data_IF_793547316071
#
_entry.id   IF_793547316071
#
_cell.length_a   1.000
_cell.length_b   1.000
_cell.length_c   1.000
_cell.angle_alpha   90.00
_cell.angle_beta   90.00
_cell.angle_gamma   90.00
#
_symmetry.space_group_name_H-M   'P 1'
#
loop_
_entity.id
_entity.type
_entity.pdbx_description
1 polymer ?
#
# COMPACT_ATOMS: atom_id res chain seq x y z
N UNK A 1 -69.09 1.28 2.21
CA UNK A 1 -67.85 0.42 2.48
C UNK A 1 -67.13 1.40 2.94
N UNK A 2 -67.06 0.04 4.09
CA UNK A 2 -66.56 0.77 5.14
C UNK A 2 -65.00 0.20 5.18
N UNK A 3 -64.49 1.39 5.57
CA UNK A 3 -62.72 1.30 5.47
C UNK A 3 -61.72 0.03 5.90
N UNK A 4 -60.89 -0.92 5.57
CA UNK A 4 -60.51 -1.95 6.13
C UNK A 4 -58.78 -1.17 7.01
N UNK A 5 -59.14 -0.98 8.06
CA UNK A 5 -57.76 -0.52 9.38
C UNK A 5 -57.04 -1.05 8.34
N UNK A 6 -55.77 -0.57 8.09
CA UNK A 6 -54.66 -0.95 7.85
C UNK A 6 -53.72 -0.95 8.60
N UNK A 7 -52.98 -1.34 9.13
CA UNK A 7 -51.74 -2.10 9.68
C UNK A 7 -50.78 -1.01 9.59
N UNK A 8 -50.31 -0.48 10.63
CA UNK A 8 -48.94 0.32 10.52
C UNK A 8 -47.74 -0.06 10.82
N UNK A 9 -46.89 0.04 9.53
CA UNK A 9 -45.37 -0.37 9.88
C UNK A 9 -44.86 0.09 10.84
N UNK A 10 -44.61 1.27 11.39
CA UNK A 10 -43.96 1.70 12.44
C UNK A 10 -43.36 0.92 13.34
N UNK A 11 -42.56 0.40 13.95
CA UNK A 11 -42.15 -0.52 15.14
C UNK A 11 -41.96 0.37 16.12
N UNK A 12 -42.41 0.17 17.64
CA UNK A 12 -41.95 0.03 18.55
C UNK A 12 -40.40 0.21 18.93
N UNK A 13 -39.88 0.74 19.72
CA UNK A 13 -38.36 1.00 20.18
C UNK A 13 -38.31 -0.40 20.64
N UNK A 14 -39.02 -1.14 21.59
CA UNK A 14 -38.79 -1.91 22.23
C UNK A 14 -38.92 -2.90 20.85
N UNK A 15 -39.81 -3.68 20.24
CA UNK A 15 -39.31 -4.19 19.17
C UNK A 15 -38.45 -4.10 18.20
N UNK A 16 -38.17 -3.15 18.02
CA UNK A 16 -36.05 -2.55 17.23
C UNK A 16 -35.36 -3.62 17.99
N UNK A 17 -35.58 -3.10 19.39
CA UNK A 17 -34.21 -3.37 20.24
C UNK A 17 -34.18 -4.82 20.49
N UNK A 18 -35.89 -5.78 20.49
CA UNK A 18 -35.97 -7.16 20.37
C UNK A 18 -35.43 -7.58 19.27
N UNK A 19 -35.73 -7.21 17.78
CA UNK A 19 -34.88 -7.82 16.72
C UNK A 19 -33.93 -7.82 16.97
N UNK A 20 -33.25 -6.65 17.20
CA UNK A 20 -31.56 -6.91 16.97
C UNK A 20 -31.12 -7.67 18.48
N UNK A 21 -31.88 -7.82 19.50
CA UNK A 21 -30.97 -8.78 20.45
C UNK A 21 -31.23 -10.33 19.69
N UNK A 22 -32.45 -10.41 19.40
CA UNK A 22 -32.55 -11.98 18.28
C UNK A 22 -31.97 -12.02 17.67
N UNK A 23 -31.00 -11.06 16.54
CA UNK A 23 -30.32 -11.04 15.46
C UNK A 23 -28.87 -11.85 15.89
N UNK A 24 -28.81 -11.11 17.16
CA UNK A 24 -27.35 -10.66 17.87
C UNK A 24 -26.53 -12.38 18.48
N UNK A 25 -27.94 -12.76 19.08
CA UNK A 25 -28.13 -14.17 19.43
C UNK A 25 -27.73 -14.80 18.57
N UNK A 26 -28.66 -14.74 17.42
CA UNK A 26 -28.53 -16.16 16.24
C UNK A 26 -27.24 -15.89 16.09
N UNK A 27 -26.43 -14.70 15.65
CA UNK A 27 -25.42 -14.70 14.95
C UNK A 27 -24.35 -15.28 15.66
N UNK A 28 -24.46 -15.18 17.20
CA UNK A 28 -23.73 -15.56 18.26
C UNK A 28 -23.80 -16.95 18.12
N UNK A 29 -24.69 -17.82 17.97
CA UNK A 29 -25.18 -19.09 17.98
C UNK A 29 -24.31 -19.79 16.32
N UNK A 30 -24.73 -19.00 15.44
CA UNK A 30 -24.07 -19.75 14.21
C UNK A 30 -22.77 -19.73 14.23
N UNK A 31 -21.93 -18.47 14.86
CA UNK A 31 -20.71 -18.69 14.71
C UNK A 31 -20.14 -19.57 15.49
N UNK A 32 -20.68 -19.75 17.08
CA UNK A 32 -20.08 -21.50 18.21
C UNK A 32 -20.83 -22.65 17.46
N UNK A 33 -21.78 -22.80 16.61
CA UNK A 33 -22.06 -23.55 15.62
C UNK A 33 -20.91 -24.00 14.38
N UNK A 34 -20.19 -22.72 13.94
CA UNK A 34 -19.37 -22.70 12.55
C UNK A 34 -17.95 -23.36 13.11
N UNK A 35 -17.98 -22.86 14.16
CA UNK A 35 -16.69 -23.46 15.04
C UNK A 35 -16.35 -24.65 15.31
N UNK A 36 -17.78 -25.15 16.00
CA UNK A 36 -18.34 -26.48 16.48
C UNK A 36 -18.22 -27.76 15.33
N UNK A 37 -18.24 -27.15 14.46
CA UNK A 37 -18.51 -28.23 12.85
C UNK A 37 -18.34 -27.50 11.33
N UNK A 38 -16.36 -27.04 11.69
CA UNK A 38 -15.98 -26.29 10.74
C UNK A 38 -16.19 -27.60 9.34
N UNK A 39 -17.20 -26.69 8.82
CA UNK A 39 -17.60 -27.42 7.61
C UNK A 39 -16.05 -26.68 6.66
N UNK A 40 -15.01 -27.82 6.04
CA UNK A 40 -14.08 -26.98 5.30
C UNK A 40 -14.84 -26.75 3.85
N UNK A 41 -15.38 -25.32 3.75
CA UNK A 41 -16.53 -24.84 2.80
C UNK A 41 -15.32 -25.18 1.01
N UNK A 42 -16.44 -26.08 0.63
CA UNK A 42 -15.77 -26.21 -0.18
C UNK A 42 -16.20 -25.02 -1.32
N UNK A 43 -15.24 -24.84 -1.29
CA UNK A 43 -14.24 -23.23 -2.19
C UNK A 43 -15.67 -23.43 -3.76
N UNK A 44 -16.16 -22.12 -3.85
CA UNK A 44 -17.59 -22.29 -5.06
C UNK A 44 -16.37 -22.27 -5.87
N UNK A 45 -17.29 -23.40 -6.63
CA UNK A 45 -16.60 -23.82 -8.17
C UNK A 45 -17.11 -22.61 -9.16
N UNK A 46 -15.97 -22.23 -10.08
CA UNK A 46 -16.23 -20.92 -10.74
C UNK A 46 -16.87 -21.58 -11.62
N UNK A 47 -18.12 -20.74 -11.75
CA UNK A 47 -19.15 -21.46 -12.91
C UNK A 47 -18.68 -21.18 -14.61
N UNK A 48 -17.60 -20.64 -14.51
CA UNK A 48 -16.72 -20.80 -15.68
C UNK A 48 -17.08 -19.85 -16.72
N UNK A 49 -16.42 -19.78 -18.10
CA UNK A 49 -17.23 -19.30 -19.12
C UNK A 49 -18.52 -19.53 -20.05
N UNK A 50 -19.57 -18.94 -19.86
CA UNK A 50 -20.92 -19.52 -20.79
C UNK A 50 -20.75 -20.18 -22.26
N UNK A 51 -21.22 -21.21 -22.78
CA UNK A 51 -21.18 -21.66 -23.95
C UNK A 51 -21.78 -20.60 -25.13
N UNK A 52 -22.48 -19.77 -24.43
CA UNK A 52 -23.03 -18.85 -25.46
C UNK A 52 -22.60 -17.86 -25.93
N UNK A 53 -21.05 -17.51 -25.64
CA UNK A 53 -20.27 -16.46 -25.36
C UNK A 53 -19.61 -16.66 -27.18
N UNK A 54 -19.69 -15.76 -27.90
CA UNK A 54 -19.63 -15.72 -29.72
C UNK A 54 -18.31 -16.14 -29.90
N UNK A 55 -16.94 -15.38 -28.66
CA UNK A 55 -16.01 -15.35 -28.79
C UNK A 55 -15.09 -16.26 -27.66
N UNK A 56 -16.20 -17.36 -26.84
CA UNK A 56 -15.63 -18.25 -25.92
C UNK A 56 -13.94 -18.37 -26.64
N UNK A 57 -13.96 -19.04 -27.21
CA UNK A 57 -12.10 -19.86 -27.63
C UNK A 57 -11.46 -18.45 -27.99
N UNK A 58 -11.34 -17.55 -28.33
CA UNK A 58 -10.58 -16.10 -28.26
C UNK A 58 -10.09 -16.26 -26.51
N UNK A 59 -11.39 -15.86 -25.70
CA UNK A 59 -11.23 -15.82 -24.23
C UNK A 59 -10.80 -16.53 -23.58
N UNK A 60 -10.75 -18.25 -24.09
CA UNK A 60 -9.69 -19.14 -23.56
C UNK A 60 -8.28 -18.84 -23.93
N UNK A 61 -8.02 -18.86 -25.53
CA UNK A 61 -7.11 -18.66 -25.74
C UNK A 61 -6.18 -17.51 -24.72
N UNK A 62 -6.60 -16.21 -24.67
CA UNK A 62 -6.03 -15.08 -23.74
C UNK A 62 -5.79 -15.78 -22.49
N UNK A 63 -6.64 -16.59 -21.86
CA UNK A 63 -6.52 -16.88 -20.53
C UNK A 63 -5.83 -17.86 -20.36
N UNK A 64 -4.98 -18.57 -21.08
CA UNK A 64 -4.27 -20.11 -21.23
C UNK A 64 -2.76 -18.72 -21.93
N UNK A 65 -2.74 -17.91 -22.34
CA UNK A 65 -1.65 -17.33 -22.58
C UNK A 65 -1.55 -16.24 -21.68
N UNK A 66 -2.23 -15.66 -20.60
CA UNK A 66 -1.73 -15.02 -19.32
C UNK A 66 -1.72 -15.98 -18.45
N UNK A 67 -1.79 -17.28 -18.27
CA UNK A 67 -1.25 -18.12 -17.21
C UNK A 67 0.24 -18.86 -17.65
N UNK A 68 0.42 -18.60 -18.79
CA UNK A 68 1.15 -19.12 -19.33
C UNK A 68 2.73 -18.32 -19.05
N UNK A 69 2.88 -17.01 -19.31
CA UNK A 69 3.32 -15.59 -19.09
C UNK A 69 3.60 -16.00 -17.25
N UNK A 70 2.21 -15.73 -16.74
CA UNK A 70 2.69 -15.84 -15.36
C UNK A 70 3.39 -16.95 -14.88
N UNK A 71 3.39 -19.06 -14.91
CA UNK A 71 4.35 -19.29 -14.79
C UNK A 71 5.76 -18.82 -15.56
N UNK A 72 6.14 -18.30 -16.99
CA UNK A 72 7.19 -17.58 -16.97
C UNK A 72 7.77 -17.03 -16.28
N UNK A 73 7.02 -16.06 -15.55
CA UNK A 73 7.66 -15.30 -14.81
C UNK A 73 8.17 -15.29 -13.58
N UNK A 74 6.74 -16.48 -12.79
CA UNK A 74 7.40 -17.25 -11.61
C UNK A 74 8.63 -17.70 -11.76
N UNK A 75 9.53 -18.70 -12.89
CA UNK A 75 9.94 -19.56 -13.34
C UNK A 75 11.56 -18.37 -13.11
N UNK A 76 11.18 -17.69 -13.71
CA UNK A 76 12.16 -16.75 -14.15
C UNK A 76 12.48 -15.61 -12.91
N UNK A 77 12.03 -15.38 -11.67
CA UNK A 77 11.92 -14.72 -10.49
C UNK A 77 12.39 -15.69 -9.76
N UNK A 78 12.01 -17.33 -9.54
CA UNK A 78 12.92 -18.34 -9.04
C UNK A 78 14.23 -18.13 -9.33
N UNK A 79 14.21 -18.61 -10.43
CA UNK A 79 15.82 -18.67 -11.26
C UNK A 79 16.84 -16.91 -10.60
N UNK A 80 15.89 -16.20 -10.79
CA UNK A 80 17.04 -14.87 -10.57
C UNK A 80 17.58 -14.94 -9.16
N UNK A 81 16.25 -15.46 -8.02
CA UNK A 81 16.18 -15.37 -6.56
C UNK A 81 17.99 -16.58 -6.72
N UNK A 82 17.92 -17.52 -7.12
CA UNK A 82 18.85 -18.42 -6.82
C UNK A 82 19.90 -18.02 -7.08
N UNK A 83 20.11 -17.48 -8.45
CA UNK A 83 21.36 -16.76 -8.92
C UNK A 83 21.71 -15.40 -7.91
N UNK A 84 21.12 -14.69 -7.53
CA UNK A 84 21.22 -13.75 -6.73
C UNK A 84 21.97 -14.35 -5.08
N UNK A 85 20.98 -15.56 -4.45
CA UNK A 85 21.21 -16.26 -3.43
C UNK A 85 22.87 -16.91 -3.55
N UNK A 86 23.30 -17.32 -5.02
CA UNK A 86 24.49 -17.96 -5.28
C UNK A 86 25.69 -16.89 -5.55
N UNK A 87 25.15 -16.20 -5.93
CA UNK A 87 26.23 -14.69 -5.91
C UNK A 87 26.58 -14.79 -4.58
N UNK A 88 25.71 -14.05 -3.95
CA UNK A 88 25.72 -13.84 -2.39
C UNK A 88 26.50 -14.92 -1.29
N UNK A 89 26.74 -16.41 -1.89
CA UNK A 89 27.16 -17.26 -1.38
C UNK A 89 28.53 -17.54 -1.88
N UNK A 90 29.26 -16.75 -2.78
CA UNK A 90 30.33 -16.35 -3.13
C UNK A 90 30.87 -18.60 -3.71
N UNK A 91 29.82 -19.01 -4.04
CA UNK A 91 30.16 -20.43 -4.52
C UNK A 91 31.45 -20.57 -5.45
N UNK A 92 31.38 -19.80 -6.44
CA UNK A 92 32.59 -19.79 -7.51
C UNK A 92 34.20 -19.01 -7.08
N UNK A 93 34.27 -18.51 -5.68
CA UNK A 93 35.27 -17.92 -5.36
C UNK A 93 35.40 -18.18 -3.92
N UNK A 94 35.93 -19.67 -4.02
CA UNK A 94 36.16 -20.29 -2.58
C UNK A 94 37.89 -19.66 -2.60
N UNK A 95 38.25 -18.87 -2.05
CA UNK A 95 39.94 -18.43 -2.47
C UNK A 95 40.81 -19.84 -1.84
N UNK A 96 41.67 -20.46 -2.80
CA UNK A 96 42.13 -21.15 -2.65
C UNK A 96 43.45 -20.74 -1.61
N UNK A 97 44.06 -19.44 -1.27
CA UNK A 97 44.98 -19.23 -0.28
C UNK A 97 44.58 -17.86 0.27
N UNK A 98 45.82 -17.68 1.80
CA UNK A 98 45.22 -16.99 2.78
C UNK A 98 45.02 -15.32 2.14
N UNK A 99 46.59 -15.04 1.39
CA UNK A 99 46.76 -14.25 0.32
C UNK A 99 45.85 -13.19 -0.58
N UNK A 100 44.53 -14.40 -1.20
CA UNK A 100 43.72 -14.43 -2.24
C UNK A 100 42.90 -13.67 -1.34
N UNK A 101 42.32 -14.29 -0.05
CA UNK A 101 41.28 -14.23 0.51
C UNK A 101 41.46 -12.39 1.25
N UNK A 102 42.79 -12.03 1.44
CA UNK A 102 43.05 -10.58 2.13
C UNK A 102 42.87 -9.75 1.18
N UNK A 103 43.39 -10.08 -0.35
CA UNK A 103 42.99 -8.83 -1.29
C UNK A 103 41.57 -8.81 -1.60
N UNK A 104 40.80 -9.85 -1.85
CA UNK A 104 39.52 -9.57 -1.78
C UNK A 104 38.67 -8.80 -0.63
N UNK A 105 39.60 -8.80 0.79
CA UNK A 105 38.97 -8.72 1.89
C UNK A 105 38.87 -6.73 1.58
N UNK A 106 40.81 -6.57 1.45
CA UNK A 106 40.81 -4.92 0.95
C UNK A 106 39.91 -4.66 -0.26
N UNK A 107 39.61 -5.42 -1.23
CA UNK A 107 38.95 -4.58 -2.72
C UNK A 107 37.14 -4.39 -2.28
N UNK A 108 37.34 -5.05 -1.08
CA UNK A 108 35.96 -5.32 -0.81
C UNK A 108 35.60 -4.15 0.16
N UNK A 109 36.48 -3.93 0.72
CA UNK A 109 36.14 -2.12 1.51
C UNK A 109 36.38 -1.16 0.79
N UNK A 110 37.57 -1.08 -0.15
CA UNK A 110 37.81 -0.08 -1.32
C UNK A 110 36.18 0.22 -1.87
N UNK A 111 35.27 -0.95 -2.67
CA UNK A 111 34.43 -0.45 -3.12
C UNK A 111 32.93 -0.50 -2.40
N UNK A 112 33.00 -0.87 -1.26
CA UNK A 112 32.46 -0.20 0.09
C UNK A 112 32.48 1.75 0.36
N UNK A 113 33.76 1.60 0.63
CA UNK A 113 33.97 3.35 1.27
C UNK A 113 33.36 4.18 -0.28
N UNK A 114 33.64 3.53 -1.54
CA UNK A 114 33.56 3.96 -3.15
C UNK A 114 31.89 4.18 -3.08
N UNK A 115 31.11 3.11 -2.52
CA UNK A 115 29.31 3.18 -2.63
C UNK A 115 28.91 4.26 -1.34
N UNK A 116 29.67 4.13 -0.32
CA UNK A 116 29.19 5.19 0.52
C UNK A 116 29.37 6.61 -0.14
N UNK A 117 30.08 7.18 -0.95
CA UNK A 117 30.73 8.36 -1.36
C UNK A 117 29.40 8.71 -2.31
N UNK A 118 28.64 7.66 -3.13
CA UNK A 118 27.78 7.86 -4.42
C UNK A 118 25.98 7.28 -3.96
N UNK A 119 26.02 7.14 -2.25
CA UNK A 119 24.64 7.19 -2.57
C UNK A 119 23.78 8.56 -2.55
N UNK A 120 22.73 8.72 -3.09
CA UNK A 120 22.14 9.91 -3.14
C UNK A 120 21.10 9.89 -1.49
N UNK A 121 21.26 10.90 -0.47
CA UNK A 121 20.87 11.44 1.19
C UNK A 121 19.71 10.15 1.15
N UNK A 122 18.54 10.27 -0.42
CA UNK A 122 17.31 10.04 0.09
C UNK A 122 16.96 8.22 0.35
N UNK A 123 18.14 7.68 -0.24
CA UNK A 123 18.10 6.00 -0.41
C UNK A 123 18.68 5.57 0.66
N UNK A 124 19.83 5.82 1.16
CA UNK A 124 20.52 5.41 2.36
C UNK A 124 19.72 5.23 3.39
N UNK A 125 18.46 6.52 4.22
CA UNK A 125 17.25 6.73 5.00
C UNK A 125 16.55 5.16 4.99
N UNK A 126 16.15 4.67 3.67
CA UNK A 126 15.25 4.11 3.46
C UNK A 126 15.61 2.60 3.83
N UNK A 127 17.00 1.89 3.92
CA UNK A 127 17.94 0.64 4.29
C UNK A 127 18.71 0.90 5.74
N UNK A 128 18.92 1.85 6.05
CA UNK A 128 18.99 1.96 7.87
C UNK A 128 18.20 1.52 8.75
N UNK A 129 16.80 2.37 8.45
CA UNK A 129 15.31 1.89 9.00
C UNK A 129 14.81 0.67 9.02
N UNK A 130 15.09 -0.11 7.99
CA UNK A 130 14.94 -1.54 7.96
C UNK A 130 16.03 -2.70 9.18
N UNK A 131 17.34 -1.90 9.60
CA UNK A 131 18.05 -2.37 10.19
C UNK A 131 18.42 -2.15 11.52
N UNK A 132 18.30 -0.92 11.66
CA UNK A 132 18.42 -0.48 13.08
C UNK A 132 17.06 -0.42 14.27
N UNK A 133 15.93 -1.27 14.02
CA UNK A 133 14.52 -1.91 14.67
C UNK A 133 13.71 -0.26 15.11
N UNK A 134 14.49 1.18 14.60
CA UNK A 134 13.44 2.04 14.94
C UNK A 134 12.98 2.36 13.79
N UNK A 135 11.77 1.56 13.89
CA UNK A 135 10.17 1.62 13.09
C UNK A 135 9.65 2.40 13.75
N UNK A 136 9.50 3.26 13.40
CA UNK A 136 8.12 4.10 13.68
C UNK A 136 7.46 3.63 12.83
N UNK A 137 6.72 2.77 13.14
CA UNK A 137 5.12 2.13 12.42
C UNK A 137 4.41 3.34 12.07
N UNK A 138 4.22 4.05 12.92
CA UNK A 138 3.18 5.44 12.65
C UNK A 138 3.60 6.29 11.08
N UNK A 139 4.96 6.34 10.37
CA UNK A 139 5.15 6.80 9.03
C UNK A 139 4.64 6.03 8.00
N UNK A 140 4.65 4.70 8.12
CA UNK A 140 3.12 4.08 7.18
C UNK A 140 2.32 3.83 7.38
N UNK A 141 1.35 4.16 8.59
CA UNK A 141 0.22 4.38 8.94
C UNK A 141 -0.15 5.45 8.72
N UNK A 142 0.51 6.79 8.56
CA UNK A 142 0.42 8.26 7.97
C UNK A 142 0.25 8.32 6.96
N UNK A 143 0.58 7.46 6.17
CA UNK A 143 1.09 7.51 4.47
C UNK A 143 -0.44 6.48 4.02
N UNK A 144 -0.85 5.52 4.65
CA UNK A 144 -1.84 4.87 4.51
C UNK A 144 -3.17 5.61 4.41
N UNK A 145 -3.01 6.51 5.42
CA UNK A 145 -4.25 7.77 5.98
C UNK A 145 -3.86 8.63 5.02
N UNK A 146 -2.98 9.23 4.89
CA UNK A 146 -3.02 10.28 3.47
C UNK A 146 -3.49 9.61 2.76
N UNK A 147 -3.43 8.50 1.50
CA UNK A 147 -3.95 8.37 0.32
C UNK A 147 -5.14 7.81 0.82
N UNK A 148 -5.53 7.81 1.83
CA UNK A 148 -7.25 7.74 1.78
C UNK A 148 -8.04 9.15 1.41
N UNK A 149 -7.11 10.23 2.76
CA UNK A 149 -7.60 11.46 2.36
C UNK A 149 -7.62 11.94 0.95
N UNK A 150 -6.38 12.04 -0.09
CA UNK A 150 -6.06 12.24 -1.04
C UNK A 150 -7.05 11.80 -2.02
N UNK A 151 -7.37 10.46 -1.94
CA UNK A 151 -8.26 9.70 -2.63
C UNK A 151 -10.11 10.24 -2.81
N UNK A 152 -10.38 10.82 -1.35
CA UNK A 152 -11.31 11.14 -1.12
C UNK A 152 -11.71 12.60 -1.32
N UNK A 153 -10.79 13.40 -0.99
CA UNK A 153 -10.91 14.99 -1.18
C UNK A 153 -10.85 15.32 -2.37
N UNK A 154 -11.66 16.36 -2.81
CA UNK A 154 -11.62 16.94 -4.03
C UNK A 154 -10.55 18.42 -3.94
N UNK A 155 -10.32 19.09 -3.29
CA UNK A 155 -9.11 20.17 -2.87
C UNK A 155 -8.13 19.31 -1.63
N UNK A 156 -7.38 20.11 -1.99
CA UNK A 156 -6.20 19.81 -0.79
C UNK A 156 -5.41 21.18 -0.27
N UNK A 157 -5.16 21.38 0.49
CA UNK A 157 -4.74 22.61 0.99
C UNK A 157 -3.34 22.35 1.57
N UNK A 158 -2.27 22.44 1.05
CA UNK A 158 -1.00 22.88 1.78
C UNK A 158 -0.61 23.30 2.58
N UNK A 159 -0.56 23.39 3.96
CA UNK A 159 -0.31 24.62 5.03
C UNK A 159 1.31 24.86 5.09
N UNK A 160 1.46 25.98 4.80
CA UNK A 160 3.36 26.22 5.12
C UNK A 160 3.80 27.25 6.12
N UNK A 161 4.84 27.23 6.65
CA UNK A 161 4.87 27.91 7.94
C UNK A 161 5.40 29.53 7.11
N UNK A 162 4.72 30.54 7.35
CA UNK A 162 5.30 31.71 7.03
C UNK A 162 6.96 32.20 6.85
N UNK A 163 8.01 31.86 7.92
CA UNK A 163 8.90 32.13 8.00
C UNK A 163 10.02 31.20 6.98
N UNK A 164 9.25 29.89 6.38
CA UNK A 164 10.00 29.31 5.78
C UNK A 164 9.56 28.39 4.89
N UNK A 165 8.53 28.98 4.06
CA UNK A 165 7.78 28.48 3.06
C UNK A 165 8.30 27.17 2.02
N UNK A 166 9.17 27.58 1.95
CA UNK A 166 9.91 26.48 0.51
C UNK A 166 10.46 25.10 2.07
N UNK A 167 11.08 25.30 2.57
CA UNK A 167 11.37 24.23 3.41
C UNK A 167 9.96 23.44 4.44
N UNK A 168 9.30 24.18 4.43
CA UNK A 168 7.73 23.02 4.54
C UNK A 168 6.91 22.95 3.52
N UNK A 169 7.72 22.79 2.46
CA UNK A 169 6.83 22.72 0.94
C UNK A 169 7.40 21.22 0.77
N UNK A 170 6.57 20.09 0.37
CA UNK A 170 6.39 19.13 -0.13
C UNK A 170 6.19 18.91 -1.46
N UNK A 171 7.26 19.30 -2.53
CA UNK A 171 6.88 19.04 -4.13
C UNK A 171 6.89 18.15 -4.75
N UNK A 172 7.79 16.45 -4.42
CA UNK A 172 8.03 15.23 -4.51
C UNK A 172 5.86 15.34 -4.59
N UNK A 173 5.63 15.42 -3.26
CA UNK A 173 4.10 15.00 -2.67
C UNK A 173 3.34 15.58 -3.83
N UNK A 174 3.33 16.71 -3.72
CA UNK A 174 2.74 17.61 -4.64
C UNK A 174 2.48 17.33 -6.45
N UNK A 175 3.72 17.08 -6.71
CA UNK A 175 3.53 15.92 -7.95
C UNK A 175 3.28 14.42 -8.32
N UNK A 176 3.33 13.97 -7.20
CA UNK A 176 3.00 12.50 -7.13
C UNK A 176 1.39 12.85 -7.28
N UNK A 177 0.42 13.73 -6.48
CA UNK A 177 -0.91 13.93 -6.33
C UNK A 177 -1.11 14.33 -8.20
N UNK A 178 -0.41 15.05 -8.36
CA UNK A 178 -0.72 15.68 -10.09
C UNK A 178 -0.80 14.52 -11.06
N UNK A 179 0.63 13.82 -11.37
CA UNK A 179 0.66 12.41 -11.97
C UNK A 179 0.05 11.22 -11.82
N UNK A 180 -0.47 11.00 -10.53
CA UNK A 180 -1.86 10.68 -10.24
C UNK A 180 -2.86 10.46 -11.06
N UNK A 181 -3.39 11.54 -12.09
CA UNK A 181 -4.12 11.69 -12.96
C UNK A 181 -5.54 12.27 -12.06
N UNK A 182 -5.30 12.41 -11.32
CA UNK A 182 -6.36 13.22 -10.40
C UNK A 182 -6.37 14.67 -10.19
N UNK A 183 -7.99 15.00 -11.17
CA UNK A 183 -8.23 16.22 -11.59
C UNK A 183 -8.20 17.46 -10.12
N UNK A 184 -7.45 16.84 -9.03
CA UNK A 184 -7.29 17.90 -7.28
C UNK A 184 -6.54 19.26 -7.88
N UNK A 185 -7.32 19.96 -7.19
CA UNK A 185 -6.88 21.71 -7.07
C UNK A 185 -5.85 21.47 -5.28
N UNK A 186 -4.20 21.82 -6.02
CA UNK A 186 -3.92 22.02 -4.71
C UNK A 186 -3.60 23.71 -4.14
N UNK A 187 -3.86 24.00 -3.11
CA UNK A 187 -3.93 25.28 -2.61
C UNK A 187 -2.82 25.62 -1.58
N UNK A 188 -2.02 25.99 -1.52
CA UNK A 188 -1.15 26.59 -0.65
C UNK A 188 -1.17 27.57 0.50
N UNK A 189 -1.35 27.04 1.91
CA UNK A 189 -2.03 28.97 2.77
C UNK A 189 -0.41 28.99 3.55
N UNK A 190 -0.70 30.01 3.88
CA UNK A 190 0.63 30.87 4.33
C UNK A 190 0.16 30.82 5.79
N UNK A 191 0.71 30.05 6.68
CA UNK A 191 -0.04 30.11 8.28
C UNK A 191 1.48 30.72 8.98
N UNK A 192 1.25 31.43 10.13
CA UNK A 192 1.80 31.91 10.80
C UNK A 192 2.32 33.45 10.67
N UNK A 193 1.81 34.16 9.83
CA UNK A 193 2.11 35.36 9.12
C UNK A 193 2.44 35.96 10.44
N UNK A 194 1.74 36.13 11.69
CA UNK A 194 2.28 36.89 12.83
C UNK A 194 3.67 36.85 13.16
N UNK A 195 4.57 35.84 12.74
CA UNK A 195 5.75 35.94 12.70
C UNK A 195 6.73 36.56 12.04
N UNK A 196 6.45 36.92 10.79
CA UNK A 196 6.87 37.61 9.92
C UNK A 196 6.85 38.93 9.29
N UNK A 197 7.54 40.11 9.30
CA UNK A 197 6.89 41.58 8.70
C UNK A 197 6.49 41.35 7.55
N UNK A 198 5.24 41.99 7.73
CA UNK A 198 4.13 42.26 6.30
C UNK A 198 5.12 42.62 5.04
N UNK A 199 6.02 43.09 4.95
CA UNK A 199 6.44 43.57 3.89
C UNK A 199 7.48 42.35 3.35
N UNK A 200 7.69 40.97 3.81
CA UNK A 200 8.42 39.99 3.80
C UNK A 200 7.58 38.87 3.29
N UNK A 201 5.73 39.04 3.79
CA UNK A 201 4.69 38.10 3.37
C UNK A 201 4.52 38.92 2.36
N UNK A 202 4.02 39.97 1.89
CA UNK A 202 3.91 40.23 0.57
C UNK A 202 5.08 39.69 -0.45
N UNK A 203 5.69 39.30 -0.33
CA UNK A 203 7.04 38.51 -1.34
C UNK A 203 6.51 37.51 -1.42
N UNK A 204 6.26 36.75 -0.39
CA UNK A 204 5.64 35.29 -0.73
C UNK A 204 4.44 35.33 -1.00
N UNK A 205 3.17 36.00 -1.01
CA UNK A 205 2.57 35.77 -2.07
C UNK A 205 2.20 36.36 -3.31
#
# INVERSE_FOLDING_TARGET
MVPKKIKSKRLTIKHQKKIHKRASEKHRKDRREAKKNPQKGKLKKDPGIPNLLPFKDKVLQQIEDHREQAKQDKLRQKDARSKLHDKNRNLDVVPKTMAELAKNALKRDAAFESSQMNDDPEALETVEGAVSGRRDNSKRAYYREFQKVVQHADVILAVLDARDPLGTRAPQIERMILDSGSNKRIILILNKIDLVPRDVIEKWL
#
